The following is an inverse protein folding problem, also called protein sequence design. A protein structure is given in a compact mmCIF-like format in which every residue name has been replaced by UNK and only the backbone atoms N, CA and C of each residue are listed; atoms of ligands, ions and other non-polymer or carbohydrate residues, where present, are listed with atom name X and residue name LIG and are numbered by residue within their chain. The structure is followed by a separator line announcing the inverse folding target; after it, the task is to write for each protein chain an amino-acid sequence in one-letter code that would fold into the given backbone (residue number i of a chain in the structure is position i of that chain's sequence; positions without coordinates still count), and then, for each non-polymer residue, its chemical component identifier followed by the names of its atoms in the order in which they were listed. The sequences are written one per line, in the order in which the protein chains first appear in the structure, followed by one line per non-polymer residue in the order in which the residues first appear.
data_IF_828055039248
#
_entry.id   IF_828055039248
#
_cell.length_a   1.000
_cell.length_b   1.000
_cell.length_c   1.000
_cell.angle_alpha   90.00
_cell.angle_beta   90.00
_cell.angle_gamma   90.00
#
_symmetry.space_group_name_H-M   'P 1'
#
loop_
_entity.id
_entity.type
_entity.pdbx_description
1 polymer ?
#
# COMPACT_ATOMS: atom_id res chain seq x y z
N UNK A 1 19.45 24.98 -63.01
CA UNK A 1 18.40 24.07 -62.10
C UNK A 1 17.38 24.76 -61.26
N UNK A 2 16.53 24.62 -62.75
CA UNK A 2 14.91 25.34 -62.36
C UNK A 2 14.35 24.65 -61.27
N UNK A 3 14.11 25.80 -60.08
CA UNK A 3 13.11 25.35 -58.80
C UNK A 3 11.35 25.30 -59.48
N UNK A 4 10.60 24.29 -59.43
CA UNK A 4 9.30 24.01 -59.34
C UNK A 4 8.37 24.22 -57.95
N UNK A 5 7.56 25.32 -58.41
CA UNK A 5 6.61 25.44 -57.61
C UNK A 5 5.45 24.47 -57.72
N UNK A 6 4.82 23.75 -56.96
CA UNK A 6 3.96 23.36 -56.75
C UNK A 6 2.65 23.89 -56.17
N UNK A 7 1.47 23.69 -57.18
CA UNK A 7 0.30 24.35 -56.91
C UNK A 7 -0.91 23.76 -56.48
N UNK A 8 -1.13 23.68 -54.98
CA UNK A 8 -2.12 22.96 -54.57
C UNK A 8 -3.61 23.37 -54.59
N UNK A 9 -4.53 23.09 -55.26
CA UNK A 9 -5.97 23.18 -55.27
C UNK A 9 -6.50 22.53 -54.18
N UNK A 10 -7.62 23.04 -53.59
CA UNK A 10 -8.28 22.68 -52.76
C UNK A 10 -9.39 21.84 -53.43
N UNK A 11 -10.89 21.49 -53.34
CA UNK A 11 -11.68 21.00 -53.72
C UNK A 11 -13.15 21.50 -52.81
N UNK A 12 -13.70 22.12 -53.84
CA UNK A 12 -15.66 22.77 -53.21
C UNK A 12 -16.28 21.77 -52.43
N UNK A 13 -17.30 21.77 -51.66
CA UNK A 13 -17.93 21.13 -51.02
C UNK A 13 -19.18 20.68 -51.90
N UNK A 14 -19.97 19.30 -52.02
CA UNK A 14 -21.07 19.61 -52.75
C UNK A 14 -22.29 18.63 -51.79
N UNK A 15 -23.55 19.04 -52.28
CA UNK A 15 -24.70 19.83 -51.63
C UNK A 15 -25.29 18.02 -51.38
N UNK A 16 -26.40 17.40 -50.20
CA UNK A 16 -26.92 16.78 -49.66
C UNK A 16 -28.29 17.09 -50.53
N UNK A 17 -28.48 15.66 -50.64
CA UNK A 17 -30.16 15.37 -51.70
C UNK A 17 -31.18 14.37 -50.80
N UNK A 18 -31.71 14.59 -50.79
CA UNK A 18 -33.14 13.65 -49.96
C UNK A 18 -33.60 12.45 -50.39
N UNK A 19 -33.53 11.42 -50.43
CA UNK A 19 -34.08 10.54 -50.64
C UNK A 19 -35.20 9.98 -51.37
N UNK A 20 -35.21 8.23 -51.58
CA UNK A 20 -36.40 7.76 -51.32
C UNK A 20 -36.89 6.29 -50.91
N UNK A 21 -37.60 6.26 -50.05
CA UNK A 21 -37.90 4.50 -49.47
C UNK A 21 -38.63 3.78 -50.83
N UNK A 22 -38.21 2.24 -50.65
CA UNK A 22 -39.38 1.58 -50.72
C UNK A 22 -38.92 0.18 -50.03
N UNK A 23 -40.02 -0.03 -49.62
CA UNK A 23 -40.46 -1.45 -48.79
C UNK A 23 -40.50 -2.56 -49.34
N UNK A 24 -40.09 -3.69 -49.33
CA UNK A 24 -41.06 -5.17 -49.75
C UNK A 24 -40.19 -6.06 -48.52
N UNK A 25 -41.38 -6.22 -48.07
CA UNK A 25 -41.71 -7.87 -47.07
C UNK A 25 -41.02 -8.95 -47.40
N UNK A 26 -41.38 -9.14 -45.91
CA UNK A 26 -41.02 -11.12 -45.89
C UNK A 26 -39.66 -11.53 -45.64
N UNK A 27 -39.55 -12.52 -45.00
CA UNK A 27 -39.88 -13.31 -44.17
C UNK A 27 -39.54 -14.19 -42.73
N UNK A 28 -40.81 -14.20 -41.71
CA UNK A 28 -40.60 -14.15 -40.55
C UNK A 28 -39.80 -15.78 -40.19
N UNK A 29 -39.02 -15.69 -39.14
CA UNK A 29 -39.55 -17.02 -38.00
C UNK A 29 -38.59 -16.57 -36.51
N UNK A 30 -40.03 -17.11 -36.13
CA UNK A 30 -40.52 -16.80 -34.83
C UNK A 30 -39.22 -17.48 -33.78
N UNK A 31 -38.49 -17.22 -33.04
CA UNK A 31 -37.97 -17.96 -31.85
C UNK A 31 -38.64 -16.89 -30.47
N UNK A 32 -39.30 -17.23 -29.88
CA UNK A 32 -39.80 -16.49 -28.54
C UNK A 32 -38.87 -17.62 -27.26
N UNK A 33 -38.15 -16.69 -26.63
CA UNK A 33 -37.32 -16.90 -25.67
C UNK A 33 -37.53 -15.52 -24.37
N UNK A 34 -38.81 -15.86 -23.94
CA UNK A 34 -39.22 -14.88 -22.80
C UNK A 34 -37.90 -15.41 -21.57
N UNK A 35 -37.19 -13.97 -21.44
CA UNK A 35 -36.38 -13.68 -20.00
C UNK A 35 -36.62 -12.65 -19.30
N UNK A 36 -37.56 -12.40 -18.84
CA UNK A 36 -38.11 -11.14 -17.41
C UNK A 36 -36.88 -11.65 -16.12
N UNK A 37 -35.91 -11.18 -16.44
CA UNK A 37 -35.16 -11.60 -15.42
C UNK A 37 -35.55 -10.17 -14.88
N UNK A 38 -36.16 -9.83 -13.36
CA UNK A 38 -36.88 -8.75 -12.79
C UNK A 38 -35.16 -8.93 -12.24
N UNK A 39 -34.76 -7.48 -12.27
CA UNK A 39 -33.24 -7.35 -11.28
C UNK A 39 -34.04 -6.47 -10.47
N UNK A 40 -34.20 -7.31 -9.09
CA UNK A 40 -34.42 -6.85 -8.24
C UNK A 40 -33.31 -6.35 -7.31
N UNK A 41 -33.46 -4.73 -7.42
CA UNK A 41 -32.21 -4.22 -6.62
C UNK A 41 -32.73 -4.20 -5.22
N UNK A 42 -31.89 -4.28 -4.24
CA UNK A 42 -32.58 -3.71 -3.21
C UNK A 42 -32.67 -2.94 -2.83
N UNK A 43 -33.95 -2.21 -2.06
CA UNK A 43 -34.03 -0.99 -1.40
C UNK A 43 -33.50 -0.73 -0.55
N UNK A 44 -33.09 0.54 -0.43
CA UNK A 44 -32.08 0.44 1.71
C UNK A 44 -33.25 0.66 2.27
N UNK A 45 -34.51 0.22 2.55
CA UNK A 45 -35.90 0.10 3.13
C UNK A 45 -35.59 -1.38 3.76
N UNK A 46 -34.80 -2.62 2.34
CA UNK A 46 -35.17 -3.81 2.46
C UNK A 46 -33.84 -4.16 3.17
N UNK A 47 -32.90 -3.71 3.56
CA UNK A 47 -31.50 -3.79 4.00
C UNK A 47 -32.01 -3.60 5.16
N UNK A 48 -32.89 -2.57 5.75
CA UNK A 48 -33.25 -2.12 7.15
C UNK A 48 -33.56 -2.65 7.95
N UNK A 49 -35.01 -3.51 7.33
CA UNK A 49 -35.43 -4.50 7.51
C UNK A 49 -34.81 -6.58 7.94
N UNK A 50 -33.35 -6.14 7.62
CA UNK A 50 -32.76 -7.74 8.11
C UNK A 50 -31.57 -7.59 8.91
N UNK A 51 -31.64 -5.93 9.74
CA UNK A 51 -31.14 -6.05 10.93
C UNK A 51 -31.37 -6.89 11.93
N UNK A 52 -30.91 -8.09 12.09
CA UNK A 52 -30.84 -9.00 13.57
C UNK A 52 -29.99 -8.62 14.16
N UNK A 53 -29.68 -7.34 15.03
CA UNK A 53 -28.47 -7.27 15.88
C UNK A 53 -28.33 -8.57 17.07
N UNK A 54 -27.11 -8.71 16.96
CA UNK A 54 -26.21 -10.08 16.99
C UNK A 54 -26.04 -9.05 18.62
N UNK A 55 -26.96 -10.37 19.77
CA UNK A 55 -26.17 -9.30 21.10
C UNK A 55 -25.15 -9.40 21.35
N UNK A 56 -24.49 -8.32 21.26
CA UNK A 56 -23.00 -7.73 21.72
C UNK A 56 -22.62 -7.91 23.66
N UNK A 57 -22.30 -9.10 23.89
CA UNK A 57 -21.76 -9.47 25.04
C UNK A 57 -20.53 -8.12 25.68
N UNK A 58 -21.12 -6.85 26.73
CA UNK A 58 -20.35 -6.03 26.62
C UNK A 58 -19.18 -6.83 27.85
N UNK A 59 -18.13 -6.61 27.48
CA UNK A 59 -16.69 -7.05 28.68
C UNK A 59 -16.02 -5.15 28.20
N UNK A 60 -16.27 -5.18 29.63
CA UNK A 60 -14.86 -3.86 30.56
C UNK A 60 -14.39 -2.91 29.52
N UNK A 61 -15.27 -1.52 30.05
CA UNK A 61 -14.67 -0.33 29.93
C UNK A 61 -13.07 -0.02 30.15
N UNK A 62 -12.30 0.85 28.73
CA UNK A 62 -10.95 0.95 28.61
C UNK A 62 -10.56 1.46 27.66
N UNK A 63 -10.68 2.22 26.77
CA UNK A 63 -10.02 2.26 25.82
C UNK A 63 -10.08 3.39 24.45
N UNK A 64 -9.54 4.24 24.02
CA UNK A 64 -10.34 4.47 22.73
C UNK A 64 -10.39 3.73 21.15
N UNK A 65 -11.93 3.89 21.06
CA UNK A 65 -12.15 3.06 20.11
C UNK A 65 -11.43 3.11 19.06
N UNK A 66 -10.64 1.99 18.58
CA UNK A 66 -9.68 0.96 17.56
C UNK A 66 -10.88 1.35 16.34
N UNK A 67 -10.25 1.95 15.02
CA UNK A 67 -11.30 1.91 14.00
C UNK A 67 -11.35 0.92 13.01
N UNK A 68 -13.47 0.61 13.84
CA UNK A 68 -14.02 -0.90 13.38
C UNK A 68 -13.85 -1.16 11.92
N UNK A 69 -13.19 -2.33 11.29
CA UNK A 69 -13.37 -2.51 10.18
C UNK A 69 -14.68 -3.33 9.75
N UNK A 70 -15.75 -2.92 9.29
CA UNK A 70 -16.70 -3.94 8.48
C UNK A 70 -16.73 -4.17 7.42
N UNK A 71 -16.86 -5.54 7.73
CA UNK A 71 -17.11 -6.67 6.45
C UNK A 71 -18.73 -6.78 6.55
N UNK A 72 -19.24 -6.11 5.35
CA UNK A 72 -20.64 -6.31 4.53
C UNK A 72 -21.12 -7.68 4.12
N UNK A 73 -21.47 -9.08 4.41
CA UNK A 73 -21.70 -10.12 3.74
C UNK A 73 -23.19 -10.30 3.84
N UNK A 74 -23.94 -11.15 2.28
CA UNK A 74 -24.48 -11.08 2.10
C UNK A 74 -25.58 -12.13 3.44
N UNK A 75 -26.49 -11.69 3.56
CA UNK A 75 -27.34 -12.76 4.55
C UNK A 75 -27.78 -14.20 3.73
N UNK A 76 -27.65 -14.42 2.75
CA UNK A 76 -27.55 -15.92 2.24
C UNK A 76 -26.62 -16.38 2.65
N UNK A 77 -25.13 -16.28 2.87
CA UNK A 77 -24.13 -16.51 3.57
C UNK A 77 -23.77 -16.51 4.98
N UNK A 78 -23.65 -18.00 5.78
CA UNK A 78 -23.62 -17.60 6.99
C UNK A 78 -22.31 -16.52 7.13
N UNK A 79 -22.40 -16.02 8.29
CA UNK A 79 -21.45 -15.05 9.04
C UNK A 79 -20.22 -15.89 9.26
N UNK A 80 -18.74 -15.55 8.12
CA UNK A 80 -18.00 -16.33 8.75
C UNK A 80 -17.38 -15.99 9.97
N UNK A 81 -17.26 -17.27 11.04
CA UNK A 81 -16.64 -16.94 11.88
C UNK A 81 -15.04 -16.55 11.52
N UNK A 82 -15.19 -15.35 12.26
CA UNK A 82 -13.83 -14.33 11.64
C UNK A 82 -13.44 -14.31 13.02
N UNK A 83 -11.88 -15.33 13.04
CA UNK A 83 -11.20 -15.44 14.58
C UNK A 83 -10.33 -14.52 14.21
N UNK A 84 -10.05 -13.56 14.81
CA UNK A 84 -9.15 -12.31 15.00
C UNK A 84 -7.80 -12.69 15.68
N UNK A 85 -7.87 -13.67 16.54
CA UNK A 85 -6.84 -14.42 17.16
C UNK A 85 -6.27 -15.35 16.23
N UNK A 86 -6.64 -15.73 14.57
CA UNK A 86 -6.30 -16.73 13.56
C UNK A 86 -5.66 -15.83 12.66
N UNK A 87 -5.92 -14.67 12.20
CA UNK A 87 -5.28 -13.68 11.80
C UNK A 87 -3.99 -13.13 12.45
N UNK A 88 -3.39 -14.18 12.68
CA UNK A 88 -2.03 -13.88 13.59
C UNK A 88 -1.13 -13.16 13.08
N UNK A 89 -0.21 -12.15 13.99
CA UNK A 89 0.80 -11.19 12.99
C UNK A 89 1.77 -12.31 12.67
N UNK A 90 1.94 -13.49 12.69
CA UNK A 90 2.66 -14.54 11.52
C UNK A 90 1.48 -14.49 10.20
N UNK A 91 0.58 -14.17 9.65
CA UNK A 91 -0.47 -14.24 8.78
C UNK A 91 0.06 -12.74 7.91
N UNK A 92 0.44 -11.56 8.60
CA UNK A 92 1.05 -10.61 8.28
C UNK A 92 2.14 -10.53 7.95
N UNK A 93 3.07 -10.95 8.45
CA UNK A 93 4.67 -11.29 8.25
C UNK A 93 4.91 -11.67 6.77
N UNK A 94 4.29 -13.27 6.66
CA UNK A 94 4.45 -13.26 5.75
C UNK A 94 3.72 -12.76 4.37
N UNK A 95 2.17 -12.37 4.54
CA UNK A 95 1.84 -11.62 3.43
C UNK A 95 2.89 -10.29 2.81
N UNK A 96 3.40 -9.47 4.12
CA UNK A 96 4.72 -8.24 3.62
C UNK A 96 5.56 -8.98 3.07
N UNK A 97 6.03 -10.02 3.56
CA UNK A 97 7.19 -10.71 2.65
C UNK A 97 6.86 -11.07 1.50
N UNK A 98 5.99 -11.74 0.94
CA UNK A 98 5.24 -12.02 -0.36
C UNK A 98 4.90 -10.79 -0.99
N UNK A 99 4.36 -9.96 -0.78
CA UNK A 99 4.90 -8.96 -1.28
C UNK A 99 5.79 -8.28 -2.02
N UNK A 100 6.69 -8.06 -0.92
CA UNK A 100 8.29 -7.98 -0.91
C UNK A 100 9.06 -6.90 -1.46
N UNK A 101 8.55 -5.31 -1.09
CA UNK A 101 8.60 -4.27 -1.21
C UNK A 101 9.81 -3.62 -0.38
N UNK A 102 9.98 -2.43 -0.42
CA UNK A 102 10.81 -1.86 0.55
C UNK A 102 9.45 -1.31 1.41
N UNK A 103 8.13 -0.87 0.68
CA UNK A 103 7.04 -0.37 1.33
C UNK A 103 6.74 -1.74 2.34
N UNK A 104 6.36 -2.86 2.22
CA UNK A 104 6.40 -4.34 3.24
C UNK A 104 7.35 -4.52 4.03
N UNK A 105 8.89 -4.32 4.03
CA UNK A 105 9.82 -4.23 4.88
C UNK A 105 9.47 -2.90 5.86
N UNK A 106 9.37 -1.79 5.33
CA UNK A 106 8.76 -0.59 5.83
C UNK A 106 7.55 -0.99 7.13
N UNK A 107 6.72 -1.82 6.80
CA UNK A 107 5.91 -1.81 7.36
C UNK A 107 6.41 -3.18 8.07
N UNK A 108 7.00 -4.24 7.86
CA UNK A 108 7.38 -5.12 8.93
C UNK A 108 8.25 -4.50 10.35
N UNK A 109 8.96 -3.53 10.19
CA UNK A 109 9.81 -2.83 11.21
C UNK A 109 8.51 -2.41 11.98
N UNK A 110 7.70 -1.44 11.25
CA UNK A 110 6.51 -0.78 12.39
C UNK A 110 5.84 -1.57 12.80
N UNK A 111 5.49 -2.90 12.19
CA UNK A 111 5.00 -4.53 13.30
C UNK A 111 5.86 -4.48 14.55
N UNK A 112 7.38 -4.92 14.23
CA UNK A 112 7.92 -5.06 14.74
C UNK A 112 8.10 -5.03 16.40
N UNK A 113 8.29 -3.20 15.62
CA UNK A 113 8.09 -2.39 16.82
C UNK A 113 7.25 -1.61 17.96
N UNK A 114 5.91 -2.13 17.47
CA UNK A 114 4.72 -2.01 17.46
C UNK A 114 4.37 -0.46 17.64
N UNK A 115 4.36 0.02 16.58
CA UNK A 115 4.21 1.45 16.32
C UNK A 115 2.98 1.42 15.21
N UNK A 116 2.31 2.30 15.09
CA UNK A 116 1.66 2.48 13.68
C UNK A 116 1.85 2.46 12.41
N UNK A 117 1.06 1.75 11.59
CA UNK A 117 1.31 1.48 10.12
C UNK A 117 1.17 3.04 9.70
N UNK A 118 0.89 3.95 9.85
CA UNK A 118 0.60 5.52 9.32
C UNK A 118 1.50 5.66 8.08
N UNK A 119 0.52 6.92 7.32
CA UNK A 119 1.56 7.12 5.79
C UNK A 119 2.52 7.59 6.20
N UNK A 120 2.60 8.49 8.02
CA UNK A 120 3.60 9.32 8.37
C UNK A 120 4.85 8.69 8.28
N UNK A 121 4.44 7.10 9.01
CA UNK A 121 5.32 6.68 9.68
C UNK A 121 5.94 5.44 8.27
N UNK A 122 4.95 5.00 7.54
CA UNK A 122 5.92 4.68 5.91
C UNK A 122 6.14 5.47 5.08
N UNK A 123 5.73 6.73 5.15
CA UNK A 123 6.71 7.75 4.26
C UNK A 123 8.34 7.94 5.22
N UNK A 124 7.95 8.12 6.43
CA UNK A 124 9.47 8.55 6.90
C UNK A 124 10.24 7.25 6.56
N UNK A 125 9.92 5.65 6.53
CA UNK A 125 11.11 4.67 6.78
C UNK A 125 11.35 4.86 5.07
N UNK A 126 10.57 4.85 4.28
CA UNK A 126 10.87 5.37 2.95
C UNK A 126 12.01 5.79 2.99
N UNK A 127 11.44 6.98 3.05
CA UNK A 127 12.59 8.37 3.26
C UNK A 127 14.06 7.93 3.78
N UNK A 128 14.05 7.25 4.86
CA UNK A 128 15.49 6.67 5.20
C UNK A 128 15.81 5.95 4.55
N UNK A 129 14.93 4.72 4.59
CA UNK A 129 16.36 3.87 3.55
C UNK A 129 16.51 4.16 2.14
N UNK A 130 15.62 5.48 1.49
CA UNK A 130 16.68 5.64 0.99
C UNK A 130 17.84 6.80 1.03
N UNK A 131 18.52 7.15 2.29
CA UNK A 131 19.08 7.63 2.17
C UNK A 131 20.18 6.67 2.81
N UNK A 132 19.90 5.36 2.87
CA UNK A 132 21.06 4.78 3.30
C UNK A 132 21.56 3.87 2.25
N UNK A 133 20.88 3.05 1.40
CA UNK A 133 21.03 2.35 0.07
C UNK A 133 20.34 2.54 -0.72
N UNK A 134 19.34 3.74 -1.00
CA UNK A 134 18.80 4.53 -2.14
C UNK A 134 18.08 2.76 -2.82
N UNK A 135 16.64 3.61 -3.61
CA UNK A 135 15.13 2.79 -4.09
C UNK A 135 16.09 1.47 -5.10
N UNK A 136 17.07 1.29 -5.67
CA UNK A 136 17.17 0.13 -6.87
C UNK A 136 18.30 -0.57 -6.10
N UNK A 137 18.50 -0.80 -4.99
CA UNK A 137 19.18 -1.85 -4.30
C UNK A 137 19.31 -1.55 -2.69
N UNK A 138 17.56 -1.11 -2.40
CA UNK A 138 17.57 -0.71 -1.26
C UNK A 138 17.62 -1.86 -0.29
N UNK A 139 17.38 -3.45 -0.41
CA UNK A 139 18.23 -4.92 0.18
C UNK A 139 19.88 -4.88 0.32
N UNK A 140 20.38 -4.29 -0.12
CA UNK A 140 21.70 -4.70 0.01
C UNK A 140 22.36 -5.21 1.42
N UNK A 141 22.50 -6.28 1.42
CA UNK A 141 23.54 -6.79 2.48
C UNK A 141 22.00 -7.82 3.51
N UNK A 142 21.00 -7.43 3.09
CA UNK A 142 19.71 -7.62 3.37
C UNK A 142 19.74 -6.39 4.67
N UNK A 143 20.43 -5.67 4.48
CA UNK A 143 20.20 -4.28 5.97
C UNK A 143 20.22 -2.96 5.38
N UNK A 144 18.72 -2.75 4.97
CA UNK A 144 17.91 -1.42 4.34
C UNK A 144 18.49 -0.22 4.94
N UNK A 145 18.47 0.18 6.26
CA UNK A 145 19.08 0.87 7.32
C UNK A 145 20.33 1.03 7.54
N UNK A 146 21.55 0.44 7.05
CA UNK A 146 22.46 -0.06 7.57
C UNK A 146 22.70 -0.06 8.99
N UNK A 147 21.65 -1.15 9.51
CA UNK A 147 21.25 -1.21 11.47
C UNK A 147 22.75 -1.92 11.63
N UNK A 148 23.58 -1.79 12.60
CA UNK A 148 24.81 -2.51 13.30
C UNK A 148 24.18 -4.11 14.09
N UNK A 149 23.24 -3.60 14.63
CA UNK A 149 22.48 -4.40 15.96
C UNK A 149 22.47 -5.77 15.16
N UNK A 150 22.96 -6.69 15.82
CA UNK A 150 22.80 -7.90 15.39
C UNK A 150 23.26 -8.72 13.86
N UNK A 151 23.86 -7.90 13.47
CA UNK A 151 24.22 -8.00 11.76
C UNK A 151 25.78 -8.77 11.73
N UNK A 152 27.01 -8.45 12.73
CA UNK A 152 27.86 -9.26 12.96
C UNK A 152 29.26 -7.89 12.42
N UNK A 153 28.45 -6.90 11.90
CA UNK A 153 29.27 -5.83 11.16
C UNK A 153 28.61 -5.02 12.59
N UNK A 154 30.02 -4.42 12.77
CA UNK A 154 30.10 -2.32 13.75
C UNK A 154 29.47 -1.90 12.72
N UNK A 155 28.94 -0.70 13.30
CA UNK A 155 29.00 0.99 12.35
C UNK A 155 28.10 0.61 11.24
N UNK A 156 27.10 -0.41 11.13
CA UNK A 156 26.00 -0.81 9.85
C UNK A 156 26.57 -1.57 9.07
N UNK A 157 27.77 -1.95 8.67
CA UNK A 157 28.48 -2.77 7.61
C UNK A 157 28.14 -4.04 7.47
N UNK A 158 27.04 -4.82 8.77
CA UNK A 158 26.90 -5.99 8.73
C UNK A 158 25.52 -6.38 7.88
N UNK A 159 25.39 -7.32 8.07
CA UNK A 159 24.17 -8.20 7.17
C UNK A 159 23.56 -9.25 7.93
N UNK A 160 22.25 -9.14 7.84
CA UNK A 160 21.45 -10.19 8.02
C UNK A 160 21.08 -11.51 6.85
N UNK A 161 20.26 -12.15 7.80
CA UNK A 161 19.91 -13.66 6.84
C UNK A 161 18.94 -13.20 5.89
N UNK A 162 18.00 -12.36 6.05
CA UNK A 162 16.97 -12.57 5.45
C UNK A 162 16.81 -10.90 5.35
N UNK A 163 15.47 -10.15 5.31
CA UNK A 163 14.92 -8.95 5.07
C UNK A 163 14.00 -9.12 6.43
N UNK A 164 13.24 -9.87 6.82
CA UNK A 164 12.30 -10.30 7.95
C UNK A 164 13.27 -9.91 9.34
N UNK A 165 14.41 -10.86 9.24
CA UNK A 165 15.26 -10.54 10.33
C UNK A 165 15.32 -8.86 10.95
N UNK A 166 16.09 -8.90 9.22
CA UNK A 166 16.64 -7.36 9.19
C UNK A 166 15.73 -6.37 9.97
N UNK A 167 14.66 -6.39 9.66
CA UNK A 167 13.57 -5.44 10.02
C UNK A 167 13.27 -5.74 11.86
N UNK A 168 13.36 -7.12 11.93
CA UNK A 168 13.42 -7.34 13.48
C UNK A 168 14.36 -6.65 14.43
N UNK A 169 15.58 -7.05 14.06
CA UNK A 169 16.35 -6.60 14.61
C UNK A 169 16.88 -5.10 14.27
N UNK A 170 16.20 -4.27 13.36
CA UNK A 170 16.45 -2.80 12.99
C UNK A 170 15.24 -2.03 14.36
N UNK A 171 14.00 -2.41 14.17
CA UNK A 171 12.96 -2.47 15.43
C UNK A 171 13.59 -1.85 16.81
N UNK A 172 14.36 -3.28 17.28
CA UNK A 172 14.57 -3.58 18.43
C UNK A 172 16.11 -2.81 18.61
N UNK A 173 16.73 -2.11 17.70
CA UNK A 173 17.70 -1.52 18.11
C UNK A 173 17.35 -0.04 18.13
N UNK A 174 16.08 0.27 17.39
CA UNK A 174 15.15 1.43 17.97
C UNK A 174 14.88 1.65 18.99
N UNK A 175 13.96 0.81 19.39
CA UNK A 175 13.95 0.56 20.72
C UNK A 175 14.78 0.98 21.77
N UNK A 176 16.13 0.00 21.73
CA UNK A 176 17.30 0.21 22.56
C UNK A 176 17.66 1.18 22.72
N UNK A 177 17.88 1.92 21.82
CA UNK A 177 18.97 3.39 21.87
C UNK A 177 18.38 4.63 21.54
N UNK A 178 17.04 4.71 20.50
CA UNK A 178 17.01 5.97 20.00
C UNK A 178 15.12 6.36 20.75
N UNK A 179 15.31 7.13 21.65
CA UNK A 179 14.06 7.15 22.49
C UNK A 179 13.51 8.43 21.66
N UNK A 180 13.70 9.44 20.94
CA UNK A 180 13.43 10.57 19.99
C UNK A 180 12.57 10.05 18.85
N UNK A 181 12.96 8.75 18.26
CA UNK A 181 12.94 8.49 16.97
C UNK A 181 11.22 7.62 17.35
N UNK A 182 11.60 6.57 18.37
CA UNK A 182 10.78 5.55 19.20
C UNK A 182 9.36 6.69 19.22
N UNK A 183 9.57 7.44 19.86
CA UNK A 183 8.05 8.94 20.46
C UNK A 183 7.68 9.38 19.36
N UNK A 184 8.30 9.82 18.11
CA UNK A 184 8.11 10.40 16.46
C UNK A 184 7.21 9.15 15.94
N UNK A 185 7.88 7.51 15.94
CA UNK A 185 7.18 6.68 15.53
C UNK A 185 6.17 6.03 16.32
N UNK A 186 6.05 6.46 17.51
CA UNK A 186 4.67 6.27 18.36
C UNK A 186 3.41 7.09 18.25
N UNK A 187 3.94 8.58 17.75
CA UNK A 187 3.11 8.92 17.73
C UNK A 187 2.32 9.05 16.27
N UNK A 188 3.15 8.74 15.00
CA UNK A 188 2.45 8.11 14.12
C UNK A 188 1.75 9.47 13.09
N UNK A 189 2.27 11.03 13.50
CA UNK A 189 1.47 12.21 12.90
C UNK A 189 2.16 13.12 12.08
N UNK A 190 3.78 12.90 12.00
CA UNK A 190 4.35 13.52 11.17
C UNK A 190 5.85 12.38 10.77
N UNK A 191 6.23 12.72 9.48
CA UNK A 191 7.44 12.43 8.82
C UNK A 191 8.76 12.91 9.24
N UNK A 192 8.28 14.39 9.20
CA UNK A 192 9.18 15.23 9.01
C UNK A 192 9.76 15.51 10.31
N UNK A 193 8.85 15.26 11.69
CA UNK A 193 9.41 15.80 12.61
C UNK A 193 10.04 14.19 13.53
N UNK A 194 9.62 13.52 12.80
CA UNK A 194 10.30 11.88 13.28
C UNK A 194 11.88 12.05 12.56
N UNK A 195 11.77 12.54 11.60
CA UNK A 195 13.22 12.83 10.73
C UNK A 195 13.98 13.63 11.13
N UNK A 196 13.50 14.74 11.70
CA UNK A 196 14.39 15.46 12.90
C UNK A 196 14.70 15.09 13.91
N UNK A 197 14.23 14.04 14.60
CA UNK A 197 15.03 13.15 15.41
C UNK A 197 16.07 12.08 15.13
N UNK A 198 15.21 11.82 14.12
CA UNK A 198 16.98 11.15 13.44
C UNK A 198 18.22 11.42 13.07
N UNK A 199 17.96 12.49 12.64
CA UNK A 199 19.16 13.62 11.98
C UNK A 199 19.64 14.37 13.35
N UNK A 200 19.04 14.53 14.37
CA UNK A 200 19.76 14.63 15.70
C UNK A 200 20.47 13.27 16.38
N UNK A 201 19.68 12.44 15.90
CA UNK A 201 20.36 11.14 16.63
C UNK A 201 22.04 10.46 16.40
N UNK A 202 22.41 9.90 17.28
CA UNK A 202 23.48 8.67 17.09
C UNK A 202 23.98 7.90 15.76
N UNK A 203 22.43 7.89 15.46
CA UNK A 203 22.44 6.86 14.05
C UNK A 203 22.45 7.49 12.96
N UNK A 204 22.16 9.37 12.91
CA UNK A 204 22.94 9.74 11.52
C UNK A 204 24.27 10.15 11.67
N UNK A 205 25.33 9.86 12.84
CA UNK A 205 26.30 10.69 13.47
C UNK A 205 26.69 11.98 12.11
N UNK A 206 25.43 12.67 11.72
CA UNK A 206 25.89 13.60 11.16
C UNK A 206 25.47 13.91 9.25
N UNK A 207 25.57 12.11 9.40
CA UNK A 207 25.26 11.67 7.40
C UNK A 207 24.49 13.00 6.56
N UNK A 208 23.35 13.51 7.24
CA UNK A 208 21.99 14.02 6.85
C UNK A 208 21.78 15.56 7.43
N UNK A 209 23.46 16.44 7.35
CA UNK A 209 23.60 17.31 7.62
C UNK A 209 22.33 18.58 7.96
N UNK A 210 22.09 17.59 9.19
CA UNK A 210 20.59 18.38 10.01
C UNK A 210 19.03 18.55 9.06
N UNK A 211 19.43 17.73 8.11
CA UNK A 211 18.39 17.91 7.45
C UNK A 211 18.31 18.13 6.03
N UNK A 212 19.39 19.20 5.18
CA UNK A 212 20.08 19.60 4.23
C UNK A 212 20.37 18.24 3.33
N UNK A 213 20.38 17.18 3.70
CA UNK A 213 20.57 16.33 2.88
C UNK A 213 19.55 15.56 2.44
N UNK A 214 18.68 15.34 3.46
CA UNK A 214 17.34 14.66 3.24
C UNK A 214 16.40 15.00 2.18
N UNK A 215 16.29 14.34 1.34
CA UNK A 215 15.06 14.57 0.19
C UNK A 215 13.96 14.30 0.88
N UNK A 216 12.83 14.62 0.73
CA UNK A 216 11.64 14.97 0.90
C UNK A 216 10.39 14.45 -0.40
N UNK A 217 11.51 14.00 -1.49
CA UNK A 217 10.81 13.64 -2.40
C UNK A 217 9.60 12.26 -2.34
N UNK A 218 8.61 12.20 -3.38
CA UNK A 218 8.34 10.61 -2.93
C UNK A 218 9.06 9.42 -3.32
N UNK A 219 9.29 8.30 -3.01
CA UNK A 219 10.14 7.43 -2.82
C UNK A 219 9.81 6.20 -3.54
N UNK A 220 10.00 5.65 -4.61
CA UNK A 220 10.36 4.83 -5.42
C UNK A 220 9.79 3.19 -4.57
N UNK A 221 8.18 2.57 -4.85
CA UNK A 221 8.41 1.39 -4.32
C UNK A 221 8.77 0.33 -5.32
N UNK A 222 9.82 -0.40 -4.62
CA UNK A 222 10.68 -1.60 -5.02
C UNK A 222 10.86 -2.65 -5.20
N UNK A 223 10.88 -3.67 -5.53
CA UNK A 223 10.36 -4.86 -5.08
C UNK A 223 11.74 -5.76 -5.32
N UNK A 224 12.12 -6.45 -3.98
CA UNK A 224 13.69 -7.18 -3.83
C UNK A 224 13.20 -8.53 -4.14
N UNK A 225 14.33 -9.22 -4.72
CA UNK A 225 14.33 -10.65 -5.20
C UNK A 225 13.93 -11.51 -3.95
N UNK A 226 13.01 -12.74 -4.43
CA UNK A 226 12.68 -13.50 -2.96
C UNK A 226 14.01 -13.92 -2.65
N UNK A 227 15.01 -14.29 -2.77
CA UNK A 227 15.84 -15.05 -2.02
C UNK A 227 16.17 -13.63 -0.89
N UNK A 228 16.07 -12.51 -1.37
CA UNK A 228 16.76 -11.52 -0.37
C UNK A 228 15.56 -11.35 1.36
N UNK A 229 14.31 -12.30 0.77
CA UNK A 229 12.73 -12.94 1.74
C UNK A 229 13.48 -14.12 2.21
N UNK A 230 13.93 -15.03 2.49
CA UNK A 230 14.17 -16.22 2.53
C UNK A 230 13.41 -17.80 1.97
N UNK A 231 12.91 -17.28 0.61
CA UNK A 231 12.30 -17.99 -0.60
C UNK A 231 13.04 -18.24 -1.66
#
# INVERSE_FOLDING_TARGET
MPSRRVRIRFPKPAKRVLMPLHHRFGVTLTVIGLVFAFSIVPTDAALASTLLVAPSTALADGGPAAPQQQLLVDATIAAPVVDRESIGATDGIDTLAHIGTNESWAKLVLMFGGWPQTDANVTLMLRWMRQENGPPDWWNRNNPLNNGYGSGGGAGLGSYPDLVTAAQYCAKNLQRGYPGIVAGLQAGTSADTTAAAIWASPWASSHYGNGTHWSTRPVEIVRAPASAWGF
#
